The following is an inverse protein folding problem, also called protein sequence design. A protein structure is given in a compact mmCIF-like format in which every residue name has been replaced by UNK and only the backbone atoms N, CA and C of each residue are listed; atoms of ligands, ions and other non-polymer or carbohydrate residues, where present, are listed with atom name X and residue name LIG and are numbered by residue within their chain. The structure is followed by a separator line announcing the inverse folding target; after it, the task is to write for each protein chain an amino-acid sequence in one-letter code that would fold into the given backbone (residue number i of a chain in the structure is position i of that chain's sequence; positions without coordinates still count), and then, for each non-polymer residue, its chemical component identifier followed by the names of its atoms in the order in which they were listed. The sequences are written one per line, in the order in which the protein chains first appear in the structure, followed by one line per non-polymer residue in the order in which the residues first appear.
data_IF_911963719812
#
_entry.id   IF_911963719812
#
_cell.length_a   1.000
_cell.length_b   1.000
_cell.length_c   1.000
_cell.angle_alpha   90.00
_cell.angle_beta   90.00
_cell.angle_gamma   90.00
#
_symmetry.space_group_name_H-M   'P 1'
#
loop_
_entity.id
_entity.type
_entity.pdbx_description
1 polymer ?
#
# COMPACT_ATOMS: atom_id res chain seq x y z
N UNK A 1 -1.22 -27.54 -46.62
CA UNK A 1 0.42 -27.29 -45.89
C UNK A 1 -0.41 -28.24 -44.60
N UNK A 2 0.17 -29.26 -43.96
CA UNK A 2 0.12 -29.90 -42.61
C UNK A 2 0.01 -29.29 -41.62
N UNK A 3 -0.72 -30.17 -41.06
CA UNK A 3 -1.22 -29.98 -39.17
C UNK A 3 -0.03 -30.86 -39.01
N UNK A 4 0.48 -30.57 -38.02
CA UNK A 4 1.04 -31.63 -36.90
C UNK A 4 0.53 -31.43 -35.90
N UNK A 5 -0.29 -32.60 -35.98
CA UNK A 5 -0.87 -33.08 -34.08
C UNK A 5 -0.07 -33.38 -33.28
N UNK A 6 0.25 -32.50 -32.42
CA UNK A 6 1.40 -33.38 -31.33
C UNK A 6 0.48 -33.71 -30.00
N UNK A 7 0.66 -34.97 -30.09
CA UNK A 7 0.23 -35.75 -28.86
C UNK A 7 0.95 -36.07 -27.70
N UNK A 8 0.81 -35.41 -26.32
CA UNK A 8 1.57 -35.67 -25.76
C UNK A 8 1.29 -36.76 -24.68
N UNK A 9 1.57 -38.06 -24.78
CA UNK A 9 1.08 -39.37 -23.82
C UNK A 9 2.01 -38.08 -22.46
N UNK A 10 0.68 -38.18 -21.50
CA UNK A 10 1.24 -37.97 -20.08
C UNK A 10 1.47 -39.55 -19.57
N UNK A 11 3.05 -39.82 -19.02
CA UNK A 11 3.02 -41.05 -17.97
C UNK A 11 2.69 -40.73 -16.29
N UNK A 12 1.49 -41.33 -16.12
CA UNK A 12 1.43 -41.51 -15.04
C UNK A 12 1.94 -42.03 -14.11
N UNK A 13 2.58 -40.89 -13.54
CA UNK A 13 3.75 -41.20 -11.92
C UNK A 13 2.77 -41.88 -10.78
N UNK A 14 3.36 -42.47 -10.10
CA UNK A 14 2.50 -43.45 -8.87
C UNK A 14 2.84 -42.65 -7.78
N UNK A 15 1.69 -42.50 -7.21
CA UNK A 15 1.47 -41.63 -6.03
C UNK A 15 2.25 -42.25 -4.99
N UNK A 16 3.27 -41.47 -4.48
CA UNK A 16 4.06 -41.49 -3.46
C UNK A 16 3.05 -41.10 -2.33
N UNK A 17 2.81 -42.11 -1.60
CA UNK A 17 2.52 -41.62 -0.32
C UNK A 17 3.65 -40.82 0.53
N UNK A 18 3.71 -40.04 0.56
CA UNK A 18 4.04 -38.99 2.13
C UNK A 18 3.65 -39.16 3.47
N UNK A 19 4.21 -40.14 4.09
CA UNK A 19 4.35 -39.67 5.57
C UNK A 19 3.92 -37.85 6.02
N UNK A 20 3.64 -38.43 7.37
CA UNK A 20 3.23 -37.43 7.89
C UNK A 20 3.86 -35.69 7.87
N UNK A 21 3.67 -34.81 7.39
CA UNK A 21 3.82 -33.56 7.24
C UNK A 21 3.51 -33.00 8.86
N UNK A 22 4.75 -33.50 9.73
CA UNK A 22 4.80 -32.53 11.18
C UNK A 22 5.36 -31.23 10.23
N UNK A 23 4.28 -30.44 11.32
CA UNK A 23 3.84 -29.08 11.39
C UNK A 23 5.09 -27.92 11.54
N UNK A 24 6.19 -28.01 10.65
CA UNK A 24 7.19 -26.64 10.27
C UNK A 24 6.24 -25.86 9.71
N UNK A 25 5.12 -25.24 9.83
CA UNK A 25 4.32 -24.11 9.91
C UNK A 25 4.36 -23.21 10.94
N UNK A 26 4.90 -23.67 11.90
CA UNK A 26 5.60 -23.01 13.56
C UNK A 26 6.71 -22.29 13.25
N UNK A 27 6.38 -20.85 12.83
CA UNK A 27 7.43 -19.90 13.00
C UNK A 27 8.52 -19.77 11.63
N UNK A 28 7.94 -19.40 10.72
CA UNK A 28 8.54 -18.87 9.61
C UNK A 28 8.63 -16.98 10.35
N UNK A 29 9.65 -17.20 11.27
CA UNK A 29 9.52 -15.75 12.11
C UNK A 29 9.40 -14.17 11.59
N UNK A 30 8.30 -13.65 12.18
CA UNK A 30 8.00 -12.47 11.49
C UNK A 30 9.28 -11.87 12.29
N UNK A 31 10.45 -11.58 11.51
CA UNK A 31 11.57 -10.63 12.61
C UNK A 31 10.52 -9.70 13.34
N UNK A 32 11.08 -9.39 14.96
CA UNK A 32 10.13 -8.02 15.33
C UNK A 32 10.65 -7.25 15.50
N UNK A 33 10.25 -6.21 15.04
CA UNK A 33 9.86 -4.91 14.27
C UNK A 33 10.96 -3.98 15.15
N UNK A 34 11.66 -3.64 14.58
CA UNK A 34 12.82 -2.55 15.49
C UNK A 34 12.16 -1.94 16.53
N UNK A 35 12.70 -1.66 17.84
CA UNK A 35 11.43 -0.96 18.74
C UNK A 35 12.15 0.57 17.52
N UNK A 36 10.86 1.45 17.83
CA UNK A 36 11.04 2.96 17.09
C UNK A 36 11.76 3.71 18.19
N UNK A 37 12.36 4.53 17.59
CA UNK A 37 13.28 4.96 19.36
C UNK A 37 11.97 6.11 19.19
N UNK A 38 12.37 6.28 21.21
CA UNK A 38 11.06 7.09 22.13
C UNK A 38 11.21 8.93 21.50
N UNK A 39 11.95 9.57 21.02
CA UNK A 39 12.25 10.86 20.45
C UNK A 39 11.88 10.87 19.23
N UNK A 40 11.98 9.80 18.59
CA UNK A 40 11.14 9.89 17.32
C UNK A 40 9.79 9.82 17.03
N UNK A 41 8.93 8.90 17.69
CA UNK A 41 7.68 8.78 18.55
C UNK A 41 7.10 9.74 18.71
N UNK A 42 7.67 10.36 19.77
CA UNK A 42 7.11 11.91 20.31
C UNK A 42 7.27 12.70 19.20
N UNK A 43 8.06 13.08 18.07
CA UNK A 43 8.56 14.20 17.07
C UNK A 43 6.89 13.61 16.13
N UNK A 44 7.07 12.23 15.77
CA UNK A 44 6.01 12.02 15.24
C UNK A 44 4.39 12.38 15.64
N UNK A 45 4.01 11.76 17.22
CA UNK A 45 3.18 12.28 17.90
C UNK A 45 2.73 13.47 17.87
N UNK A 46 3.90 14.21 17.91
CA UNK A 46 3.71 15.73 18.37
C UNK A 46 3.01 16.80 16.30
N UNK A 47 3.60 15.86 15.34
CA UNK A 47 2.99 16.66 14.00
C UNK A 47 1.88 16.02 13.76
N UNK A 48 1.41 14.79 14.18
CA UNK A 48 0.57 14.00 14.00
C UNK A 48 -0.60 14.45 15.05
N UNK A 49 -0.32 14.93 16.51
CA UNK A 49 -1.63 15.51 17.69
C UNK A 49 -1.66 16.93 16.88
N UNK A 50 -1.01 17.92 16.37
CA UNK A 50 -1.22 18.79 15.57
C UNK A 50 -2.04 18.65 14.24
N UNK A 51 -1.83 17.58 13.47
CA UNK A 51 -2.42 17.77 11.70
C UNK A 51 -4.01 16.93 12.46
N UNK A 52 -4.48 16.28 13.60
CA UNK A 52 -5.75 15.82 14.12
C UNK A 52 -6.08 17.81 14.71
N UNK A 53 -6.16 18.26 15.27
CA UNK A 53 -6.45 19.15 16.20
C UNK A 53 -6.59 19.92 14.59
N UNK A 54 -5.62 20.33 14.02
CA UNK A 54 -6.11 21.06 12.57
C UNK A 54 -7.59 20.60 11.90
N UNK A 55 -7.44 19.35 11.35
CA UNK A 55 -8.67 18.78 10.46
C UNK A 55 -9.61 18.67 11.34
N UNK A 56 -9.96 19.20 12.97
CA UNK A 56 -10.70 19.23 13.66
C UNK A 56 -11.67 20.81 13.40
N UNK A 57 -10.35 21.71 14.03
CA UNK A 57 -10.97 23.36 13.79
C UNK A 57 -11.29 23.37 12.16
N UNK A 58 -10.39 23.26 11.24
CA UNK A 58 -10.92 23.36 9.98
C UNK A 58 -11.63 22.54 8.88
N UNK A 59 -11.56 21.40 9.61
CA UNK A 59 -12.16 20.24 8.93
C UNK A 59 -11.37 20.00 7.76
N UNK A 60 -11.36 18.88 6.97
CA UNK A 60 -10.81 18.10 5.75
C UNK A 60 -10.24 19.04 4.54
N UNK A 61 -11.56 19.85 4.49
CA UNK A 61 -10.79 20.89 3.43
C UNK A 61 -9.37 21.72 3.72
N UNK A 62 -9.43 22.22 5.05
CA UNK A 62 -8.79 22.89 5.77
C UNK A 62 -7.52 22.20 5.18
N UNK A 63 -7.07 20.93 6.19
CA UNK A 63 -6.06 19.89 6.06
C UNK A 63 -5.88 20.10 4.39
N UNK A 64 -6.62 20.01 3.53
CA UNK A 64 -6.00 19.66 2.05
C UNK A 64 -5.29 20.84 1.34
N UNK A 65 -6.06 22.19 1.71
CA UNK A 65 -5.52 23.53 1.58
C UNK A 65 -3.64 23.66 2.01
N UNK A 66 -3.86 23.19 3.19
CA UNK A 66 -2.47 23.17 3.91
C UNK A 66 -1.49 22.42 3.19
N UNK A 67 -1.70 21.08 2.74
CA UNK A 67 -1.16 19.85 2.30
C UNK A 67 -0.70 20.39 0.93
N UNK A 68 -1.67 21.63 -0.09
CA UNK A 68 -0.91 22.08 -1.07
C UNK A 68 -0.13 23.64 -0.73
N UNK A 69 -0.48 24.02 -0.35
CA UNK A 69 0.45 24.78 0.82
C UNK A 69 2.02 24.18 0.62
N UNK A 70 2.38 23.46 1.83
CA UNK A 70 3.38 22.72 2.07
C UNK A 70 3.74 22.10 0.56
N UNK A 71 2.72 21.45 -0.12
CA UNK A 71 3.55 20.85 -1.24
C UNK A 71 3.69 21.88 -2.71
N UNK A 72 3.59 23.19 -2.21
CA UNK A 72 3.96 24.69 -3.34
C UNK A 72 5.26 25.01 -2.80
N UNK A 73 5.12 24.87 -1.49
CA UNK A 73 6.91 25.54 -0.88
C UNK A 73 7.60 24.48 -1.04
N UNK A 74 7.46 23.26 -1.01
CA UNK A 74 8.65 21.79 -1.23
C UNK A 74 8.82 22.21 -2.80
N UNK A 75 8.02 22.22 -3.66
CA UNK A 75 8.00 22.42 -5.03
C UNK A 75 9.13 23.51 -5.22
N UNK A 76 8.97 24.50 -4.46
CA UNK A 76 10.20 25.71 -4.86
C UNK A 76 11.37 24.97 -3.99
N UNK A 77 11.52 24.64 -3.04
CA UNK A 77 12.75 24.76 -2.07
C UNK A 77 13.43 22.91 -2.95
N UNK A 78 12.95 22.18 -3.13
CA UNK A 78 13.07 20.78 -3.54
C UNK A 78 13.75 20.57 -5.29
N UNK A 79 14.58 21.99 -5.73
CA UNK A 79 15.04 21.61 -7.31
C UNK A 79 15.36 20.01 -8.13
N UNK A 80 15.89 19.58 -7.12
CA UNK A 80 16.50 18.46 -7.95
C UNK A 80 15.54 17.04 -7.70
N UNK A 81 14.60 16.96 -6.25
CA UNK A 81 13.74 16.45 -6.81
C UNK A 81 12.63 16.52 -8.16
N UNK A 82 12.33 18.08 -8.28
CA UNK A 82 11.83 18.76 -9.27
C UNK A 82 12.46 18.13 -10.57
N UNK A 83 12.79 18.56 -10.75
CA UNK A 83 14.28 17.74 -12.52
C UNK A 83 13.97 16.67 -12.59
N UNK A 84 14.13 15.82 -11.16
CA UNK A 84 14.16 14.02 -11.50
C UNK A 84 12.46 13.52 -11.99
N UNK A 85 11.66 14.61 -11.72
CA UNK A 85 10.27 14.34 -11.89
C UNK A 85 10.09 14.94 -13.46
N UNK A 86 10.77 15.94 -13.67
CA UNK A 86 10.27 16.37 -14.73
C UNK A 86 11.26 15.65 -16.35
N UNK A 87 12.46 15.21 -15.73
CA UNK A 87 12.85 14.32 -16.94
C UNK A 87 11.96 13.25 -16.91
N UNK A 88 11.68 12.37 -16.05
CA UNK A 88 10.70 11.17 -16.03
C UNK A 88 9.43 11.53 -17.26
N UNK A 89 9.11 12.41 -16.67
CA UNK A 89 7.62 12.75 -16.91
C UNK A 89 8.49 13.24 -18.98
N UNK A 90 8.99 13.73 -19.22
CA UNK A 90 9.94 14.20 -20.49
C UNK A 90 10.13 12.48 -20.97
N UNK A 91 11.12 11.71 -20.60
CA UNK A 91 10.99 10.22 -21.29
C UNK A 91 10.14 9.28 -21.28
N UNK A 92 8.66 10.00 -20.64
CA UNK A 92 7.89 8.88 -20.63
C UNK A 92 6.85 9.40 -22.21
N UNK A 93 6.37 10.61 -22.41
CA UNK A 93 5.87 11.06 -22.87
C UNK A 93 6.38 11.93 -23.78
N UNK A 94 7.67 12.57 -24.38
CA UNK A 94 8.54 12.77 -25.30
C UNK A 94 7.69 14.13 -25.43
N UNK A 95 7.41 14.34 -26.77
CA UNK A 95 7.18 15.80 -26.98
C UNK A 95 5.48 15.38 -27.66
N UNK A 96 4.96 14.65 -26.91
CA UNK A 96 3.20 14.95 -27.18
C UNK A 96 2.89 15.45 -25.81
N UNK A 97 3.83 15.79 -25.00
CA UNK A 97 3.23 16.96 -23.67
C UNK A 97 4.10 17.84 -23.65
N UNK A 98 3.56 18.99 -24.40
CA UNK A 98 4.20 20.49 -23.95
C UNK A 98 5.15 20.88 -22.33
N UNK A 99 5.87 21.53 -22.60
CA UNK A 99 6.83 21.85 -21.31
C UNK A 99 6.18 22.43 -20.34
N UNK A 100 5.25 23.76 -20.70
CA UNK A 100 4.25 24.17 -19.61
C UNK A 100 3.21 23.20 -18.95
N UNK A 101 2.81 22.41 -19.94
CA UNK A 101 1.88 21.09 -18.93
C UNK A 101 2.66 19.92 -18.53
N UNK A 102 3.62 20.07 -18.74
CA UNK A 102 4.58 19.15 -18.02
C UNK A 102 5.10 19.81 -16.15
N UNK A 103 5.41 20.90 -16.75
CA UNK A 103 5.97 22.02 -15.48
C UNK A 103 4.78 22.17 -14.58
N UNK A 104 3.50 22.40 -14.75
CA UNK A 104 1.76 22.15 -14.47
C UNK A 104 1.57 20.38 -13.16
N UNK A 105 2.21 19.46 -14.43
CA UNK A 105 2.00 18.25 -13.60
C UNK A 105 3.04 18.00 -12.67
N UNK A 106 4.36 18.40 -12.76
CA UNK A 106 5.33 18.23 -11.88
C UNK A 106 5.02 19.14 -10.87
N UNK A 107 4.33 20.47 -10.65
CA UNK A 107 3.48 21.41 -9.29
C UNK A 107 2.80 20.35 -8.65
N UNK A 108 1.56 20.29 -10.02
CA UNK A 108 0.09 19.08 -9.01
C UNK A 108 0.85 18.31 -8.20
N UNK A 109 1.84 17.12 -8.88
CA UNK A 109 2.52 15.89 -8.06
C UNK A 109 2.99 16.38 -6.87
N UNK A 110 3.75 17.16 -6.46
CA UNK A 110 4.39 17.75 -4.99
C UNK A 110 3.17 18.32 -4.48
N UNK A 111 2.48 19.12 -4.79
CA UNK A 111 0.73 19.31 -3.79
C UNK A 111 -0.02 18.25 -3.08
N UNK A 112 -0.02 17.26 -4.26
CA UNK A 112 -0.95 16.24 -4.03
C UNK A 112 -0.30 14.87 -2.86
N UNK A 113 0.95 14.44 -3.54
CA UNK A 113 1.69 13.54 -2.49
C UNK A 113 1.85 14.53 -1.25
N UNK A 114 2.05 15.77 -0.93
CA UNK A 114 1.55 15.84 0.34
C UNK A 114 0.33 16.14 1.30
N UNK A 115 -0.31 16.45 0.20
CA UNK A 115 -1.79 15.98 1.18
C UNK A 115 -2.51 14.47 1.09
N UNK A 116 -1.48 13.47 0.54
CA UNK A 116 -1.76 12.18 0.23
C UNK A 116 -1.06 11.74 2.13
N UNK A 117 -0.15 12.57 2.06
CA UNK A 117 0.87 12.64 3.29
C UNK A 117 0.12 13.02 4.28
N UNK A 118 -0.40 13.63 4.33
CA UNK A 118 -1.10 14.68 5.86
C UNK A 118 -2.52 13.68 6.00
N UNK A 119 -3.29 13.41 4.85
CA UNK A 119 -4.20 12.51 5.10
C UNK A 119 -3.88 11.49 5.69
N UNK A 120 -2.83 10.74 4.96
CA UNK A 120 -2.19 9.24 5.87
C UNK A 120 -1.66 9.49 7.29
N UNK A 121 -1.25 10.54 7.44
CA UNK A 121 -0.96 10.20 8.98
C UNK A 121 -1.68 10.78 10.25
N UNK A 122 -2.99 10.95 9.53
CA UNK A 122 -4.16 11.10 10.79
C UNK A 122 -5.73 10.02 10.51
N UNK A 123 -5.10 9.21 9.27
CA UNK A 123 -6.32 8.56 8.62
C UNK A 123 -7.78 7.51 9.29
N UNK A 124 -6.74 7.19 10.93
CA UNK A 124 -7.04 6.38 11.45
C UNK A 124 -8.19 7.18 12.73
N UNK A 125 -7.88 8.51 12.58
CA UNK A 125 -8.68 9.50 13.35
C UNK A 125 -9.79 10.33 12.97
N UNK A 126 -10.17 9.85 11.28
CA UNK A 126 -11.53 9.99 10.79
C UNK A 126 -12.35 8.78 10.73
N UNK A 127 -13.18 9.08 11.69
CA UNK A 127 -14.14 7.99 11.24
C UNK A 127 -14.86 7.17 10.56
N UNK A 128 -14.52 5.64 10.50
CA UNK A 128 -14.52 4.40 9.99
C UNK A 128 -15.44 4.67 8.08
N UNK A 129 -17.17 5.34 8.90
CA UNK A 129 -18.19 4.97 7.59
C UNK A 129 -17.74 6.48 7.01
N UNK A 130 -16.88 7.50 7.71
CA UNK A 130 -16.87 8.73 6.36
C UNK A 130 -15.59 8.40 5.28
N UNK A 131 -14.48 7.79 6.07
CA UNK A 131 -13.21 6.89 4.84
C UNK A 131 -14.18 6.30 4.01
N UNK A 132 -15.00 4.66 4.49
CA UNK A 132 -15.86 4.13 3.49
C UNK A 132 -16.89 4.97 2.49
N UNK A 133 -17.17 5.77 2.99
CA UNK A 133 -17.73 6.82 2.10
C UNK A 133 -17.26 7.81 1.29
N UNK A 134 -16.30 8.08 1.35
CA UNK A 134 -15.53 8.76 0.35
C UNK A 134 -14.46 8.58 -0.30
N UNK A 135 -13.89 7.12 0.11
CA UNK A 135 -12.87 6.29 -0.73
C UNK A 135 -13.37 5.48 -1.61
N UNK A 136 -13.67 5.42 -2.72
CA UNK A 136 -14.52 4.40 -2.99
C UNK A 136 -13.63 3.76 -4.24
N UNK A 137 -13.26 2.19 -4.12
CA UNK A 137 -12.86 1.19 -4.62
C UNK A 137 -13.63 0.78 -6.09
N UNK A 138 -13.28 1.40 -6.97
CA UNK A 138 -14.05 1.27 -8.30
C UNK A 138 -13.91 -0.56 -8.83
N UNK A 139 -14.37 -0.86 -9.07
CA UNK A 139 -15.17 -2.34 -10.02
C UNK A 139 -14.65 -3.80 -8.69
N UNK A 140 -15.19 -3.78 -7.45
CA UNK A 140 -14.95 -4.14 -6.17
C UNK A 140 -15.04 -5.64 -6.75
N UNK A 141 -16.19 -6.30 -7.30
CA UNK A 141 -16.87 -7.44 -7.54
C UNK A 141 -15.88 -8.21 -7.96
N UNK A 142 -14.48 -7.88 -9.60
CA UNK A 142 -13.47 -8.56 -9.63
C UNK A 142 -12.66 -8.71 -9.08
N UNK A 143 -12.41 -8.73 -7.38
CA UNK A 143 -12.06 -8.97 -6.28
C UNK A 143 -13.07 -9.91 -5.61
N UNK A 144 -14.51 -9.76 -5.33
CA UNK A 144 -15.10 -10.49 -4.82
C UNK A 144 -15.45 -11.73 -5.89
N UNK A 145 -15.47 -11.83 -7.08
CA UNK A 145 -15.75 -13.11 -7.99
C UNK A 145 -14.40 -13.64 -8.15
N UNK A 146 -13.24 -12.88 -8.01
CA UNK A 146 -11.66 -14.04 -7.69
C UNK A 146 -11.57 -14.76 -6.36
N UNK A 147 -12.28 -14.35 -5.11
CA UNK A 147 -11.94 -14.90 -4.42
C UNK A 147 -12.99 -15.73 -4.03
N UNK A 148 -14.19 -16.19 -4.76
CA UNK A 148 -15.33 -16.59 -4.70
C UNK A 148 -15.06 -17.89 -5.33
N UNK A 149 -13.99 -17.90 -6.24
CA UNK A 149 -13.52 -18.91 -7.05
C UNK A 149 -12.53 -19.72 -5.56
N UNK A 150 -12.45 -19.59 -4.40
CA UNK A 150 -11.48 -20.45 -3.18
C UNK A 150 -10.10 -20.58 -4.10
N UNK A 151 -9.23 -19.83 -4.92
CA UNK A 151 -7.82 -19.68 -5.21
C UNK A 151 -7.16 -18.26 -4.90
N UNK A 152 -7.61 -17.47 -3.47
CA UNK A 152 -6.92 -16.36 -3.50
C UNK A 152 -7.20 -15.16 -4.64
N UNK A 153 -6.86 -14.04 -4.36
CA UNK A 153 -6.16 -12.72 -4.89
C UNK A 153 -4.95 -12.48 -4.80
N UNK A 154 -4.32 -12.87 -6.09
CA UNK A 154 -2.63 -11.59 -6.22
C UNK A 154 -2.85 -10.34 -6.36
N UNK A 155 -2.78 -8.98 -6.07
CA UNK A 155 -3.01 -7.78 -6.15
C UNK A 155 -1.70 -6.64 -6.59
N UNK A 156 -1.23 -6.32 -8.01
CA UNK A 156 0.05 -5.65 -8.28
C UNK A 156 -0.73 -4.13 -8.28
N UNK A 157 -0.19 -3.27 -7.41
CA UNK A 157 0.14 -2.53 -7.07
C UNK A 157 1.03 -1.27 -7.90
N UNK A 158 1.35 -0.87 -8.91
CA UNK A 158 1.80 0.71 -8.71
C UNK A 158 2.00 1.27 -7.69
N UNK A 159 3.18 1.82 -7.80
CA UNK A 159 3.99 3.26 -6.54
C UNK A 159 3.12 4.54 -7.36
N UNK A 160 2.07 4.44 -7.46
CA UNK A 160 0.99 5.68 -7.85
C UNK A 160 -0.01 5.76 -6.67
N UNK A 161 0.02 6.97 -6.36
CA UNK A 161 -0.33 7.90 -5.40
C UNK A 161 -0.66 6.98 -3.97
N UNK A 162 -1.49 6.81 -3.67
CA UNK A 162 -1.78 7.16 -2.04
C UNK A 162 -2.07 4.50 -2.00
N UNK A 163 -1.10 4.01 -2.87
CA UNK A 163 -1.79 2.88 -2.96
C UNK A 163 -1.62 2.22 -1.26
N UNK A 164 -0.86 2.51 -0.18
CA UNK A 164 -0.90 1.80 1.17
C UNK A 164 -2.39 1.94 1.73
N UNK A 165 -3.30 3.09 1.26
CA UNK A 165 -5.01 3.73 1.49
C UNK A 165 -5.46 2.45 0.99
N UNK A 166 -5.16 1.66 -0.37
CA UNK A 166 -5.97 0.37 -1.28
C UNK A 166 -5.82 -0.69 -0.11
N UNK A 167 -4.75 -0.99 0.49
CA UNK A 167 -4.19 -2.33 1.28
C UNK A 167 -5.46 -2.13 2.36
N UNK A 168 -5.03 -0.79 3.01
CA UNK A 168 -5.97 -0.84 4.23
C UNK A 168 -7.75 -0.82 4.05
N UNK A 169 -7.97 0.30 2.99
CA UNK A 169 -9.35 0.41 2.54
C UNK A 169 -10.07 -1.23 2.07
N UNK A 170 -9.51 -2.00 1.97
CA UNK A 170 -9.86 -3.50 1.23
C UNK A 170 -10.03 -3.97 2.78
N UNK A 171 -8.60 -3.93 3.41
CA UNK A 171 -8.91 -4.51 5.08
C UNK A 171 -10.07 -4.12 5.96
N UNK A 172 -10.23 -2.59 5.99
CA UNK A 172 -11.44 -1.63 6.31
C UNK A 172 -12.94 -2.56 5.51
N UNK A 173 -12.85 -3.39 4.37
CA UNK A 173 -14.32 -3.64 3.90
C UNK A 173 -14.07 -4.89 4.19
N UNK A 174 -13.28 -5.76 4.95
CA UNK A 174 -13.31 -7.16 5.55
C UNK A 174 -12.69 -8.21 4.62
N UNK A 175 -11.70 -7.48 3.81
CA UNK A 175 -11.00 -9.15 3.40
C UNK A 175 -10.06 -8.58 3.71
N UNK A 176 -9.77 -10.41 3.96
CA UNK A 176 -8.12 -10.90 4.70
C UNK A 176 -6.87 -10.54 3.95
N UNK A 177 -6.11 -9.78 4.12
CA UNK A 177 -4.83 -9.18 3.42
C UNK A 177 -3.81 -9.61 4.12
N UNK A 178 -2.47 -10.06 2.55
CA UNK A 178 -1.34 -10.26 3.04
C UNK A 178 -0.58 -9.46 2.16
N UNK A 179 0.23 -8.69 3.14
CA UNK A 179 1.51 -7.55 2.33
C UNK A 179 2.74 -7.99 2.04
N UNK A 180 3.23 -7.54 1.54
CA UNK A 180 4.79 -7.20 1.28
C UNK A 180 5.19 -6.07 1.86
N UNK A 181 6.13 -6.06 3.05
CA UNK A 181 6.85 -5.14 3.78
C UNK A 181 8.22 -4.84 3.28
N UNK A 182 9.07 -3.95 3.30
CA UNK A 182 10.59 -3.81 3.54
C UNK A 182 10.94 -3.37 4.64
N UNK A 183 12.16 -4.08 4.96
CA UNK A 183 12.47 -4.44 6.52
C UNK A 183 13.20 -3.02 6.68
N UNK A 184 13.49 -1.95 5.68
CA UNK A 184 14.22 -0.91 5.80
C UNK A 184 12.92 0.33 5.81
N UNK A 185 11.86 -0.21 5.97
CA UNK A 185 10.86 0.58 6.26
C UNK A 185 10.74 2.19 7.42
N UNK A 186 10.27 3.44 6.96
CA UNK A 186 10.61 4.47 7.86
C UNK A 186 9.91 4.69 9.12
N UNK A 187 11.07 5.33 10.12
CA UNK A 187 9.74 5.22 11.47
C UNK A 187 8.66 5.50 11.02
N UNK A 188 8.58 6.64 10.60
CA UNK A 188 7.12 7.22 10.16
C UNK A 188 6.33 6.32 10.01
N UNK A 189 6.48 5.48 9.14
CA UNK A 189 5.49 4.77 8.55
C UNK A 189 5.06 3.26 9.61
N UNK A 190 6.11 3.34 9.81
CA UNK A 190 6.03 1.54 11.10
C UNK A 190 5.01 2.24 12.17
N UNK A 191 5.32 3.52 12.61
CA UNK A 191 4.16 4.30 13.42
C UNK A 191 3.10 4.27 13.26
N UNK A 192 2.95 4.94 11.86
CA UNK A 192 1.37 5.30 11.07
C UNK A 192 1.01 3.93 11.30
N UNK A 193 1.56 2.92 10.71
CA UNK A 193 0.83 1.35 10.81
C UNK A 193 0.42 1.14 11.95
N UNK A 194 1.31 1.00 13.29
CA UNK A 194 1.25 0.62 14.40
C UNK A 194 0.04 1.25 14.91
N UNK A 195 -0.71 2.79 14.36
CA UNK A 195 -1.60 3.14 15.23
C UNK A 195 -2.74 2.35 14.50
N UNK A 196 -2.59 2.43 13.15
CA UNK A 196 -3.49 2.05 12.07
C UNK A 196 -4.31 0.59 13.01
N UNK A 197 -3.47 -0.43 13.23
CA UNK A 197 -3.73 -1.59 14.56
C UNK A 197 -4.10 -1.31 15.48
N UNK A 198 -3.76 -0.50 16.02
CA UNK A 198 -4.51 -0.15 17.33
C UNK A 198 -6.36 0.38 17.10
N UNK A 199 -6.14 0.87 16.01
CA UNK A 199 -7.52 1.62 15.96
C UNK A 199 -8.39 0.86 15.01
N UNK A 200 -8.01 0.02 14.04
CA UNK A 200 -8.85 -1.45 13.58
C UNK A 200 -8.44 -2.67 14.03
N UNK A 201 -9.34 -3.52 14.28
CA UNK A 201 -8.81 -4.50 14.71
C UNK A 201 -8.80 -5.36 13.23
N UNK A 202 -9.57 -4.95 11.69
CA UNK A 202 -8.85 -6.05 10.17
C UNK A 202 -7.82 -5.71 10.12
N UNK A 203 -6.91 -4.01 10.68
CA UNK A 203 -5.57 -3.94 10.22
C UNK A 203 -4.40 -4.87 11.03
N UNK A 204 -4.87 -4.82 12.43
CA UNK A 204 -3.72 -5.74 13.34
C UNK A 204 -4.01 -7.37 12.57
N UNK A 205 -4.74 -7.76 12.30
CA UNK A 205 -5.38 -9.25 11.36
C UNK A 205 -4.14 -9.10 10.40
N UNK A 206 -3.76 -8.09 9.28
CA UNK A 206 -3.46 -8.10 8.03
C UNK A 206 -2.07 -8.75 8.63
N UNK A 207 -1.50 -9.44 7.80
CA UNK A 207 -0.60 -10.60 7.70
C UNK A 207 0.83 -9.66 6.54
N UNK A 208 1.51 -9.48 7.62
CA UNK A 208 3.57 -8.35 6.78
C UNK A 208 3.82 -9.66 6.56
N UNK A 209 4.43 -9.72 5.53
CA UNK A 209 5.43 -10.46 5.07
C UNK A 209 7.07 -9.56 4.54
N UNK A 210 7.78 -10.08 4.98
CA UNK A 210 9.07 -9.48 4.48
C UNK A 210 9.61 -9.60 3.22
N UNK A 211 10.12 -8.29 2.04
CA UNK A 211 10.90 -8.42 0.87
C UNK A 211 11.73 -9.30 0.86
N UNK A 212 12.11 -9.76 1.87
CA UNK A 212 13.54 -11.09 2.27
C UNK A 212 13.02 -12.21 2.50
N UNK A 213 11.96 -12.33 2.71
CA UNK A 213 11.21 -13.51 2.95
C UNK A 213 10.78 -14.63 2.05
N UNK A 214 10.69 -15.92 2.06
CA UNK A 214 10.73 -16.77 1.09
C UNK A 214 9.32 -16.79 0.22
N UNK A 215 9.15 -16.76 -0.81
CA UNK A 215 7.73 -16.38 -1.39
C UNK A 215 6.44 -17.87 -0.91
N UNK A 216 6.65 -18.62 -0.93
CA UNK A 216 6.22 -19.76 -0.21
C UNK A 216 5.33 -19.33 0.86
N UNK A 217 5.63 -18.20 1.69
CA UNK A 217 4.40 -17.95 2.63
C UNK A 217 3.51 -16.70 1.69
N UNK A 218 3.67 -16.13 1.09
CA UNK A 218 2.65 -15.58 0.05
C UNK A 218 1.59 -16.70 -0.54
N UNK A 219 2.18 -17.70 -1.16
CA UNK A 219 1.33 -18.64 -1.60
C UNK A 219 0.97 -19.52 -0.76
N UNK A 220 1.02 -19.19 0.60
CA UNK A 220 0.25 -20.30 1.14
C UNK A 220 -1.01 -19.18 1.73
N UNK A 221 -0.34 -18.06 1.57
CA UNK A 221 -1.66 -16.86 2.04
C UNK A 221 -2.91 -17.52 1.10
N UNK A 222 -2.63 -17.26 0.18
CA UNK A 222 -2.92 -16.93 -1.58
C UNK A 222 -4.17 -18.70 -1.18
N UNK A 223 -3.59 -19.78 -1.11
CA UNK A 223 -4.27 -21.18 -1.16
C UNK A 223 -5.19 -21.00 -0.26
N UNK A 224 -5.05 -20.38 0.63
CA UNK A 224 -5.76 -20.42 2.70
C UNK A 224 -7.44 -19.32 1.95
N UNK A 225 -7.10 -18.36 0.40
CA UNK A 225 -8.15 -17.93 0.17
C UNK A 225 -8.62 -16.52 0.67
N UNK A 226 -6.98 -15.93 1.29
CA UNK A 226 -6.99 -14.64 2.19
C UNK A 226 -6.00 -14.16 2.10
#
# INVERSE_FOLDING_TARGET
MASQDFAVEMEESPLREEAGHEDASQSAGSQPDRPIPWSVRLRIGFVRGFLVLYARCLGMSGLYRLGRIFGFCEYLVDYRRRGRVHRKLKSLFGDKMPEALRRRHVQRYFMRVRCDKMFYTIMDRIPRGKLLNRIKIKNRHYADDALARGKGLYVALCHYGSHHVAGLMMALMGYKIAGVRDAKESHVRRYIYQKYRETWPEVAEMKLVYTHTFPRVQYRHMQANG
#
